data_IF_119350669516
#
_entry.id   IF_119350669516
#
_cell.length_a   1.000
_cell.length_b   1.000
_cell.length_c   1.000
_cell.angle_alpha   90.00
_cell.angle_beta   90.00
_cell.angle_gamma   90.00
#
_symmetry.space_group_name_H-M   'P 1'
#
loop_
_entity.id
_entity.type
_entity.pdbx_description
1 polymer ?
#
# COMPACT_ATOMS: atom_id res chain seq x y z
N UNK A 1 19.16 2.47 5.46
CA UNK A 1 17.35 2.39 4.99
C UNK A 1 17.06 3.56 5.30
N UNK A 2 16.32 4.33 4.58
CA UNK A 2 15.02 5.33 4.85
C UNK A 2 13.54 4.76 4.57
N UNK A 3 12.68 5.41 4.94
CA UNK A 3 11.21 5.09 4.98
C UNK A 3 10.53 6.08 4.69
N UNK A 4 9.32 6.42 4.14
CA UNK A 4 8.50 6.89 4.24
C UNK A 4 6.82 6.20 4.61
N UNK A 5 6.48 7.04 5.60
CA UNK A 5 5.08 6.08 6.66
C UNK A 5 4.14 7.02 6.57
N UNK A 6 3.00 6.71 7.09
CA UNK A 6 1.80 7.44 6.91
C UNK A 6 1.21 7.76 8.64
N UNK A 7 1.15 9.92 8.16
CA UNK A 7 1.12 10.47 9.71
C UNK A 7 -0.17 10.52 9.71
N UNK A 8 -1.11 11.44 8.70
CA UNK A 8 -2.27 11.91 8.97
C UNK A 8 -2.82 12.28 7.04
N UNK A 9 -4.42 11.47 7.44
CA UNK A 9 -4.87 11.76 6.34
C UNK A 9 -6.18 13.15 6.56
N UNK A 10 -5.84 13.99 5.33
CA UNK A 10 -6.54 14.86 4.89
C UNK A 10 -8.33 14.68 4.93
N UNK A 11 -8.25 13.61 4.90
CA UNK A 11 -9.86 12.84 4.26
C UNK A 11 -10.54 11.85 6.11
N UNK A 12 -11.01 12.40 6.35
CA UNK A 12 -12.18 11.82 7.65
C UNK A 12 -12.42 10.35 7.60
N UNK A 13 -12.87 10.17 6.12
CA UNK A 13 -13.21 8.87 5.86
C UNK A 13 -12.45 7.67 5.45
N UNK A 14 -11.50 8.59 5.19
CA UNK A 14 -10.02 7.49 4.82
C UNK A 14 -8.79 7.92 5.23
N UNK A 15 -8.86 7.08 6.75
CA UNK A 15 -7.50 7.65 7.69
C UNK A 15 -7.31 6.84 8.45
N UNK A 16 -7.35 5.82 8.54
CA UNK A 16 -7.23 4.49 9.19
C UNK A 16 -6.10 3.96 8.58
N UNK A 17 -5.09 3.88 9.30
CA UNK A 17 -3.54 3.20 9.14
C UNK A 17 -3.53 1.69 9.21
N UNK A 18 -3.55 0.41 7.95
CA UNK A 18 -3.64 -0.83 8.95
C UNK A 18 -2.75 -0.74 10.03
N UNK A 19 -3.32 -1.92 10.69
CA UNK A 19 -2.02 -2.59 11.54
C UNK A 19 -2.37 -3.82 11.63
N UNK A 20 -2.50 -4.62 10.68
CA UNK A 20 -1.98 -5.97 10.75
C UNK A 20 -0.64 -6.30 10.62
N UNK A 21 -0.11 -7.11 11.45
CA UNK A 21 0.84 -7.31 12.07
C UNK A 21 1.81 -7.96 11.21
N UNK A 22 1.24 -8.32 10.33
CA UNK A 22 2.87 -8.60 9.26
C UNK A 22 2.67 -7.69 7.95
N UNK A 23 2.02 -6.44 8.25
CA UNK A 23 2.25 -5.42 7.13
C UNK A 23 3.33 -4.14 7.76
N UNK A 24 4.25 -4.02 7.86
CA UNK A 24 5.13 -3.05 8.35
C UNK A 24 4.39 -1.92 6.84
N UNK A 25 3.55 -0.66 7.20
CA UNK A 25 2.93 -0.13 6.51
C UNK A 25 3.83 1.31 6.34
N UNK A 26 4.72 0.71 5.43
CA UNK A 26 6.23 1.88 5.41
C UNK A 26 6.99 1.81 4.19
N UNK A 27 7.33 2.68 3.03
CA UNK A 27 7.37 2.36 1.90
C UNK A 27 8.84 2.43 2.24
N UNK A 28 10.00 1.61 2.00
CA UNK A 28 11.24 1.79 2.17
C UNK A 28 12.43 1.83 0.93
N UNK A 29 12.95 3.22 1.31
CA UNK A 29 13.51 3.86 0.11
C UNK A 29 15.13 3.87 0.25
N UNK A 30 15.88 3.60 -0.73
CA UNK A 30 17.90 4.04 -0.78
C UNK A 30 17.74 5.73 -0.87
N UNK A 31 18.19 6.48 -0.21
CA UNK A 31 18.47 6.87 -0.21
C UNK A 31 20.55 7.57 -0.09
N UNK A 32 20.97 7.19 -1.84
CA UNK A 32 22.76 7.16 -1.65
C UNK A 32 23.24 7.26 -2.71
N UNK A 33 24.15 7.80 -2.63
CA UNK A 33 24.98 8.48 -3.88
C UNK A 33 26.04 7.58 -3.99
N UNK A 34 25.99 6.67 -3.62
CA UNK A 34 26.99 5.10 -3.55
C UNK A 34 26.30 4.18 -4.45
N UNK A 35 25.95 4.63 -5.53
CA UNK A 35 25.35 3.45 -6.50
C UNK A 35 25.31 4.10 -7.92
N UNK A 36 24.47 3.12 -8.75
CA UNK A 36 24.85 3.58 -10.37
C UNK A 36 23.64 4.10 -10.85
N UNK A 37 22.66 5.15 -9.93
CA UNK A 37 21.87 5.47 -10.79
C UNK A 37 21.71 6.57 -10.83
N UNK A 38 21.59 7.47 -11.61
CA UNK A 38 21.95 8.90 -12.18
C UNK A 38 21.51 9.56 -11.76
N UNK A 39 19.99 9.50 -11.44
CA UNK A 39 18.65 10.21 -10.91
C UNK A 39 19.10 10.81 -9.76
N UNK A 40 18.91 11.84 -8.78
CA UNK A 40 18.46 11.98 -7.44
C UNK A 40 17.29 11.93 -6.92
N UNK A 41 16.19 11.88 -8.22
CA UNK A 41 15.12 11.45 -7.43
C UNK A 41 14.94 10.21 -7.95
N UNK A 42 14.43 9.72 -5.80
CA UNK A 42 13.72 8.58 -5.88
C UNK A 42 12.20 8.72 -5.74
N UNK A 43 11.43 7.15 -6.57
CA UNK A 43 10.12 7.02 -6.42
C UNK A 43 9.77 6.15 -5.35
N UNK A 44 8.85 6.00 -4.43
CA UNK A 44 8.30 4.89 -3.58
C UNK A 44 7.52 4.27 -3.95
N UNK A 45 7.13 3.29 -3.51
CA UNK A 45 5.94 2.37 -3.57
C UNK A 45 4.61 3.41 -3.12
N UNK A 46 3.57 3.56 -3.46
CA UNK A 46 2.39 4.76 -2.52
C UNK A 46 2.00 4.12 -1.59
N UNK A 47 1.25 4.82 -0.63
CA UNK A 47 0.69 4.17 0.55
C UNK A 47 -0.69 4.86 0.72
N UNK A 48 -1.61 4.13 1.41
CA UNK A 48 -2.60 4.35 1.54
C UNK A 48 -3.76 3.95 2.90
N UNK A 49 -4.19 4.83 3.00
CA UNK A 49 -5.20 5.08 4.63
C UNK A 49 -6.44 4.28 3.91
N UNK A 50 -6.42 3.43 5.00
CA UNK A 50 -7.89 2.41 4.62
C UNK A 50 -9.44 3.52 4.65
N UNK A 51 -10.22 3.36 3.87
CA UNK A 51 -11.52 3.74 4.16
C UNK A 51 -12.39 2.94 5.37
N UNK A 52 -13.34 3.22 6.15
CA UNK A 52 -14.30 2.89 6.94
C UNK A 52 -14.89 1.53 5.98
N UNK A 53 -15.85 2.30 5.28
CA UNK A 53 -16.48 1.48 4.10
C UNK A 53 -16.35 1.05 3.16
N UNK A 54 -16.14 0.10 2.72
CA UNK A 54 -16.39 -0.68 0.84
C UNK A 54 -16.64 0.38 -0.21
N UNK A 55 -16.10 0.24 -0.79
CA UNK A 55 -16.76 1.09 -2.30
C UNK A 55 -17.46 0.41 -2.96
N UNK A 56 -18.57 0.74 -3.41
CA UNK A 56 -19.34 0.42 -4.30
C UNK A 56 -18.65 -0.25 -5.37
N UNK A 57 -18.72 -1.81 -5.87
CA UNK A 57 -17.60 -2.01 -6.93
C UNK A 57 -16.10 -3.04 -6.54
N UNK A 58 -15.88 -2.29 -5.26
CA UNK A 58 -14.83 -3.41 -4.51
C UNK A 58 -14.84 -5.26 -5.19
N UNK A 59 -15.84 -5.31 -4.88
CA UNK A 59 -15.92 -7.16 -5.24
C UNK A 59 -15.39 -7.53 -6.33
N UNK A 60 -16.49 -6.49 -6.94
CA UNK A 60 -16.07 -7.25 -8.59
C UNK A 60 -14.66 -6.84 -9.07
N UNK A 61 -13.89 -5.96 -8.83
CA UNK A 61 -12.62 -5.76 -9.36
C UNK A 61 -11.78 -6.59 -8.47
N UNK A 62 -12.06 -7.12 -7.44
CA UNK A 62 -11.53 -8.64 -6.60
C UNK A 62 -11.43 -9.95 -7.89
N UNK A 63 -12.75 -10.07 -7.79
CA UNK A 63 -12.96 -11.38 -8.69
C UNK A 63 -12.62 -11.09 -10.27
N UNK A 64 -12.10 -10.12 -10.64
CA UNK A 64 -11.62 -9.43 -12.38
C UNK A 64 -9.97 -10.09 -11.89
N UNK A 65 -9.63 -9.63 -10.76
CA UNK A 65 -8.14 -9.75 -10.54
C UNK A 65 -7.89 -11.44 -9.96
N UNK A 66 -8.78 -11.87 -10.00
CA UNK A 66 -8.93 -13.39 -9.47
C UNK A 66 -8.17 -13.54 -7.79
N UNK A 67 -8.81 -12.35 -7.27
CA UNK A 67 -8.27 -12.26 -5.72
C UNK A 67 -10.06 -12.87 -4.96
N UNK A 68 -10.10 -13.50 -3.73
CA UNK A 68 -10.65 -13.81 -3.00
C UNK A 68 -11.19 -12.59 -1.93
N UNK A 69 -11.94 -12.55 -1.02
CA UNK A 69 -12.53 -11.71 -0.54
C UNK A 69 -11.37 -11.31 0.75
N UNK A 70 -10.94 -12.68 1.13
CA UNK A 70 -10.02 -12.81 2.38
C UNK A 70 -8.39 -12.02 2.03
N UNK A 71 -8.30 -12.74 0.17
CA UNK A 71 -7.26 -11.84 -0.20
C UNK A 71 -6.53 -13.51 -0.59
N UNK A 72 -6.64 -14.15 -0.04
CA UNK A 72 -6.35 -15.20 -1.41
C UNK A 72 -6.38 -15.25 -2.82
N UNK A 73 -5.39 -15.70 -3.72
CA UNK A 73 -5.26 -15.85 -5.13
C UNK A 73 -6.66 -17.35 -5.36
N UNK A 74 -7.54 -17.09 -6.22
CA UNK A 74 -8.28 -18.23 -6.94
C UNK A 74 -7.88 -19.43 -7.21
N UNK A 75 -6.33 -19.11 -7.53
CA UNK A 75 -5.40 -20.53 -8.36
C UNK A 75 -3.99 -21.20 -7.09
N UNK A 76 -4.91 -21.07 -5.52
CA UNK A 76 -4.57 -21.53 -4.72
C UNK A 76 -4.89 -22.89 -4.21
N UNK A 77 -6.03 -23.28 -4.85
CA UNK A 77 -6.46 -24.73 -4.89
C UNK A 77 -5.98 -26.06 -5.54
#
# INVERSE_FOLDING_TARGET
ICQVVLVKSPRKDCSEVDTDSHLEQAARISVTNNNGIVSPIRTTNPLGFLKKERLPGCLEIFKELGINEDGTTADDD
#
